data_IF_326715853699
#
_entry.id   IF_326715853699
#
_cell.length_a   1.000
_cell.length_b   1.000
_cell.length_c   1.000
_cell.angle_alpha   90.00
_cell.angle_beta   90.00
_cell.angle_gamma   90.00
#
_symmetry.space_group_name_H-M   'P 1'
#
loop_
_entity.id
_entity.type
_entity.pdbx_description
1 polymer ?
#
# COMPACT_ATOMS: atom_id res chain seq x y z
N UNK A 1 -11.80 -4.34 18.17
CA UNK A 1 -12.35 -4.45 17.29
C UNK A 1 -12.07 -5.01 15.69
N UNK A 2 -11.14 -3.93 15.30
CA UNK A 2 -10.36 -3.82 13.43
C UNK A 2 -9.94 -5.21 13.54
N UNK A 3 -8.59 -5.21 14.81
CA UNK A 3 -8.03 -6.65 14.78
C UNK A 3 -8.71 -7.47 14.77
N UNK A 4 -9.80 -8.30 15.52
CA UNK A 4 -10.82 -8.98 15.41
C UNK A 4 -11.24 -9.17 13.92
N UNK A 5 -11.87 -8.10 13.24
CA UNK A 5 -11.89 -8.05 11.54
C UNK A 5 -10.65 -8.90 10.89
N UNK A 6 -9.62 -7.87 11.05
CA UNK A 6 -8.50 -8.36 10.37
C UNK A 6 -8.06 -9.57 10.51
N UNK A 7 -8.50 -10.02 11.65
CA UNK A 7 -8.36 -11.77 11.96
C UNK A 7 -9.35 -12.81 11.16
N UNK A 8 -10.50 -12.68 11.05
CA UNK A 8 -11.20 -12.72 10.55
C UNK A 8 -11.25 -13.08 9.19
N UNK A 9 -11.08 -11.64 8.80
CA UNK A 9 -10.47 -12.12 6.97
C UNK A 9 -9.20 -12.53 6.78
N UNK A 10 -8.21 -12.74 7.37
CA UNK A 10 -6.66 -13.24 7.04
C UNK A 10 -7.21 -14.71 7.25
N UNK A 11 -8.22 -15.24 8.25
CA UNK A 11 -8.50 -17.38 8.30
C UNK A 11 -9.21 -17.20 7.36
N UNK A 12 -10.12 -16.16 7.32
CA UNK A 12 -10.84 -16.81 5.73
C UNK A 12 -10.29 -17.09 4.59
N UNK A 13 -9.25 -16.00 4.01
CA UNK A 13 -9.05 -16.35 3.01
C UNK A 13 -7.32 -17.45 3.02
N UNK A 14 -6.50 -17.98 4.32
CA UNK A 14 -6.46 -19.57 4.42
C UNK A 14 -7.45 -20.11 4.20
N UNK A 15 -8.15 -20.69 4.91
CA UNK A 15 -9.51 -21.59 4.77
C UNK A 15 -9.26 -22.08 3.25
N UNK A 16 -8.91 -23.58 3.18
CA UNK A 16 -9.36 -24.13 1.63
C UNK A 16 -10.86 -25.02 1.38
N UNK A 17 -11.08 -25.29 2.78
CA UNK A 17 -12.32 -26.15 2.85
C UNK A 17 -13.36 -25.06 2.06
N UNK A 18 -13.70 -24.03 2.35
CA UNK A 18 -14.58 -22.87 2.47
C UNK A 18 -14.94 -22.29 1.36
N UNK A 19 -15.89 -21.79 0.31
CA UNK A 19 -15.98 -21.07 -0.65
C UNK A 19 -15.43 -19.73 -0.34
N UNK A 20 -14.54 -19.45 -0.36
CA UNK A 20 -13.49 -18.06 0.17
C UNK A 20 -14.42 -17.00 -0.47
N UNK A 21 -14.55 -16.70 -1.55
CA UNK A 21 -15.10 -15.69 -2.35
C UNK A 21 -16.57 -15.11 -1.46
N UNK A 22 -17.45 -16.72 -1.38
CA UNK A 22 -18.52 -16.22 -0.80
C UNK A 22 -19.01 -15.73 0.65
N UNK A 23 -17.80 -16.57 1.06
CA UNK A 23 -18.18 -16.33 3.14
C UNK A 23 -17.53 -14.85 2.84
N UNK A 24 -16.58 -14.59 2.38
CA UNK A 24 -15.66 -12.96 2.43
C UNK A 24 -16.37 -11.58 2.12
N UNK A 25 -17.66 -12.07 1.07
CA UNK A 25 -18.37 -11.31 0.10
C UNK A 25 -19.47 -10.70 1.08
N UNK A 26 -20.26 -12.29 1.88
CA UNK A 26 -21.16 -12.18 2.52
C UNK A 26 -20.81 -11.04 4.06
N UNK A 27 -19.67 -11.14 4.23
CA UNK A 27 -19.28 -10.95 5.64
C UNK A 27 -19.03 -9.20 5.10
N UNK A 28 -18.19 -8.77 3.92
CA UNK A 28 -17.67 -7.89 3.66
C UNK A 28 -18.82 -6.85 2.87
N UNK A 29 -19.54 -6.92 2.44
CA UNK A 29 -20.82 -6.74 1.07
C UNK A 29 -21.56 -5.70 2.70
N UNK A 30 -21.93 -6.28 3.60
CA UNK A 30 -22.76 -5.17 4.76
C UNK A 30 -21.95 -4.12 5.27
N UNK A 31 -20.69 -4.18 5.00
CA UNK A 31 -19.92 -3.30 5.92
C UNK A 31 -19.28 -2.82 4.53
N UNK A 32 -19.09 -2.64 3.40
CA UNK A 32 -18.65 -2.16 2.35
C UNK A 32 -18.75 -0.44 2.61
N UNK A 33 -19.68 -0.12 2.50
CA UNK A 33 -19.92 1.70 2.90
C UNK A 33 -19.50 2.21 4.33
N UNK A 34 -19.64 1.55 5.34
CA UNK A 34 -18.85 1.48 6.66
C UNK A 34 -17.19 1.39 6.62
N UNK A 35 -17.27 0.79 5.95
CA UNK A 35 -15.56 0.52 6.30
C UNK A 35 -14.72 1.88 5.63
N UNK A 36 -15.89 1.84 3.74
CA UNK A 36 -15.22 3.06 3.26
C UNK A 36 -15.51 4.37 3.65
N UNK A 37 -16.47 4.74 4.93
CA UNK A 37 -16.17 5.63 5.28
C UNK A 37 -15.06 6.16 6.33
N UNK A 38 -15.55 5.00 7.16
CA UNK A 38 -14.36 5.10 8.04
C UNK A 38 -12.83 5.06 7.77
N UNK A 39 -12.31 4.62 6.75
CA UNK A 39 -11.38 4.56 5.83
C UNK A 39 -10.79 6.26 5.66
N UNK A 40 -12.10 6.53 5.05
CA UNK A 40 -12.14 8.08 4.43
C UNK A 40 -11.86 9.27 5.67
N UNK A 41 -12.45 9.08 6.57
CA UNK A 41 -11.96 9.50 7.84
C UNK A 41 -10.65 9.20 8.57
N UNK A 42 -9.74 8.22 8.41
CA UNK A 42 -8.87 8.28 8.96
C UNK A 42 -7.75 8.76 8.04
N UNK A 43 -7.79 8.64 6.54
CA UNK A 43 -6.82 9.00 5.75
C UNK A 43 -7.24 10.39 5.48
N UNK A 44 -8.32 11.10 5.91
CA UNK A 44 -8.20 12.63 5.41
C UNK A 44 -7.90 13.43 6.96
N UNK A 45 -7.78 12.28 8.23
CA UNK A 45 -7.29 12.94 9.76
C UNK A 45 -6.20 13.48 9.66
N UNK A 46 -5.99 14.65 10.50
CA UNK A 46 -4.53 15.67 10.15
C UNK A 46 -4.47 15.05 11.22
N UNK A 47 -2.82 14.22 11.14
CA UNK A 47 -2.21 13.99 11.91
C UNK A 47 -1.12 14.52 12.67
N UNK A 48 -1.53 15.57 13.91
CA UNK A 48 -0.96 16.65 14.40
C UNK A 48 -0.31 15.97 15.90
N UNK A 49 1.16 16.13 15.73
CA UNK A 49 2.52 15.65 16.11
C UNK A 49 2.25 15.22 17.72
N UNK A 50 1.21 16.12 18.57
CA UNK A 50 1.35 15.90 19.94
C UNK A 50 1.27 14.62 20.45
N UNK A 51 -0.15 13.72 19.65
CA UNK A 51 -0.86 12.46 19.98
C UNK A 51 -0.34 11.22 19.53
N UNK A 52 0.58 11.20 18.12
CA UNK A 52 1.47 10.42 17.73
C UNK A 52 3.22 10.01 18.31
N UNK A 53 3.78 11.38 19.24
CA UNK A 53 4.74 11.26 19.98
C UNK A 53 5.45 10.25 20.05
N UNK A 54 4.70 9.40 20.77
CA UNK A 54 5.44 7.98 21.19
C UNK A 54 4.38 6.56 20.13
N UNK A 55 5.58 5.84 19.85
CA UNK A 55 5.23 4.60 18.95
C UNK A 55 4.23 3.66 19.53
N UNK A 56 4.42 3.93 21.01
CA UNK A 56 3.63 2.73 21.86
C UNK A 56 2.53 3.45 22.10
N UNK A 57 1.94 4.62 21.83
CA UNK A 57 0.86 5.32 22.04
C UNK A 57 -0.58 4.57 21.60
N UNK A 58 -1.45 4.68 22.31
CA UNK A 58 -2.89 3.98 21.42
C UNK A 58 -3.22 4.46 20.15
N UNK A 59 -3.22 5.81 20.16
CA UNK A 59 -3.39 6.26 18.93
C UNK A 59 -2.67 5.71 17.51
N UNK A 60 -0.89 5.18 17.90
CA UNK A 60 -0.09 4.84 17.08
C UNK A 60 -1.00 3.11 17.17
N UNK A 61 -1.02 2.63 18.07
CA UNK A 61 -1.39 1.12 18.15
C UNK A 61 -2.81 1.31 17.09
N UNK A 62 -3.74 2.08 17.36
CA UNK A 62 -4.77 1.69 16.57
C UNK A 62 -4.70 2.08 14.97
N UNK A 63 -3.75 3.09 14.54
CA UNK A 63 -3.23 3.54 13.80
C UNK A 63 -2.15 2.03 12.39
N UNK A 64 -1.62 1.89 13.70
CA UNK A 64 -1.09 0.42 13.13
C UNK A 64 -2.14 -0.85 12.94
N UNK A 65 -2.90 -1.18 13.79
CA UNK A 65 -4.38 -1.75 13.37
C UNK A 65 -5.45 -1.63 12.49
N UNK A 66 -5.48 0.27 11.79
CA UNK A 66 -5.80 0.30 11.03
C UNK A 66 -5.05 -0.15 9.44
N UNK A 67 -3.96 0.07 9.60
CA UNK A 67 -3.19 -0.67 8.18
C UNK A 67 -2.96 -1.80 8.23
N UNK A 68 -3.01 -2.68 9.50
CA UNK A 68 -3.40 -3.91 8.96
C UNK A 68 -4.57 -4.66 8.63
N UNK A 69 -5.81 -4.28 8.53
CA UNK A 69 -6.85 -4.26 8.20
C UNK A 69 -6.88 -3.52 6.33
N UNK A 70 -5.89 -2.87 5.83
CA UNK A 70 -5.64 -2.00 4.76
C UNK A 70 -5.25 -3.36 4.05
N UNK A 71 -4.05 -4.11 4.60
CA UNK A 71 -3.67 -5.52 4.36
C UNK A 71 -4.15 -6.11 4.03
N UNK A 72 -4.92 -6.94 4.63
CA UNK A 72 -5.82 -7.75 4.76
C UNK A 72 -6.92 -7.52 3.35
N UNK A 73 -7.38 -6.54 3.48
CA UNK A 73 -8.36 -5.81 2.56
C UNK A 73 -8.16 -5.83 1.22
N UNK A 74 -6.64 -5.30 1.26
CA UNK A 74 -5.96 -5.52 -0.28
C UNK A 74 -5.54 -7.00 -0.72
N UNK A 75 -4.86 -7.96 0.34
CA UNK A 75 -5.32 -9.32 0.08
C UNK A 75 -5.95 -9.90 -0.38
N UNK A 76 -7.11 -9.60 0.08
CA UNK A 76 -8.73 -10.43 -0.16
C UNK A 76 -9.29 -9.52 -1.97
N UNK A 77 -8.77 -8.30 -1.89
CA UNK A 77 -8.85 -7.78 -3.75
C UNK A 77 -8.40 -8.42 -4.05
N UNK A 78 -7.15 -8.56 -4.16
CA UNK A 78 -5.78 -9.64 -4.71
C UNK A 78 -6.63 -10.91 -4.96
N UNK A 79 -6.74 -11.64 -3.91
CA UNK A 79 -6.93 -13.42 -4.15
C UNK A 79 -8.27 -13.35 -4.79
N UNK A 80 -9.34 -12.51 -4.65
CA UNK A 80 -11.09 -12.52 -4.83
C UNK A 80 -11.73 -11.93 -5.79
N UNK A 81 -11.01 -11.24 -6.27
CA UNK A 81 -11.34 -10.29 -7.23
C UNK A 81 -12.75 -9.24 -7.06
N UNK A 82 -13.47 -9.40 -5.79
CA UNK A 82 -14.57 -9.24 -5.27
C UNK A 82 -14.49 -7.36 -6.06
N UNK A 83 -15.80 -6.79 -5.85
CA UNK A 83 -15.90 -5.55 -6.26
C UNK A 83 -16.20 -4.54 -5.46
N UNK A 84 -15.63 -4.74 -4.17
CA UNK A 84 -16.34 -4.09 -2.84
C UNK A 84 -15.41 -2.83 -3.35
N UNK A 85 -15.73 -1.36 -2.47
CA UNK A 85 -15.10 -0.47 -2.22
C UNK A 85 -14.04 -0.52 -1.39
N UNK A 86 -14.51 -1.10 -0.22
CA UNK A 86 -13.42 -1.02 1.06
C UNK A 86 -12.29 -1.68 0.69
N UNK A 87 -12.39 -2.76 -0.19
CA UNK A 87 -11.14 -3.34 -0.97
C UNK A 87 -10.72 -3.09 -1.58
N UNK A 88 -10.84 -1.96 -2.04
CA UNK A 88 -10.43 -1.27 -3.63
C UNK A 88 -9.70 0.60 -3.16
N UNK A 89 -9.51 0.84 -1.43
CA UNK A 89 -9.53 1.66 -0.98
C UNK A 89 -8.11 2.57 -0.91
N UNK A 90 -7.19 1.32 -1.07
CA UNK A 90 -5.99 1.88 -1.44
C UNK A 90 -5.37 2.02 -2.82
N UNK A 91 -6.06 1.56 -3.88
CA UNK A 91 -5.90 1.91 -4.92
C UNK A 91 -6.48 3.38 -5.40
N UNK A 92 -7.54 3.57 -5.19
CA UNK A 92 -8.69 4.64 -4.49
C UNK A 92 -7.44 6.02 -4.07
N UNK A 93 -7.32 5.59 -2.82
CA UNK A 93 -7.13 7.15 -2.21
C UNK A 93 -5.47 6.80 -1.56
N UNK A 94 -4.23 6.21 -2.61
CA UNK A 94 -3.08 6.42 -2.29
C UNK A 94 -2.49 7.60 -2.11
N UNK A 95 -2.78 8.58 -3.00
CA UNK A 95 -2.43 10.13 -2.66
C UNK A 95 -2.64 10.69 -1.24
N UNK A 96 -3.38 10.54 -0.43
CA UNK A 96 -3.83 10.41 1.39
C UNK A 96 -3.29 9.49 2.20
N UNK A 97 -2.61 8.59 1.62
CA UNK A 97 -1.63 7.62 2.21
C UNK A 97 -0.32 8.06 1.59
N UNK A 98 0.32 8.88 0.59
CA UNK A 98 1.43 9.15 0.73
C UNK A 98 1.76 10.64 1.41
N UNK A 99 0.48 11.58 1.74
CA UNK A 99 0.38 12.53 2.28
C UNK A 99 0.23 12.35 3.83
N UNK A 100 0.22 11.09 4.19
CA UNK A 100 0.51 10.69 5.71
C UNK A 100 1.70 9.98 5.59
N UNK A 101 2.18 9.55 4.80
CA UNK A 101 4.27 9.06 4.86
C UNK A 101 4.51 10.42 5.46
N UNK A 102 4.24 11.54 4.72
CA UNK A 102 5.25 13.05 5.02
C UNK A 102 4.26 13.59 6.64
N UNK A 103 3.53 12.98 6.54
CA UNK A 103 3.43 13.70 7.88
C UNK A 103 4.10 13.10 9.12
N UNK A 104 3.58 14.03 10.77
CA UNK A 104 4.41 13.59 11.64
C UNK A 104 4.43 12.80 11.99
N UNK A 105 3.43 11.27 11.47
CA UNK A 105 3.37 9.89 12.33
C UNK A 105 4.80 9.27 12.85
N UNK A 106 5.21 8.77 14.06
CA UNK A 106 6.17 7.66 13.82
C UNK A 106 6.36 6.70 12.70
N UNK A 107 8.02 6.69 12.41
CA UNK A 107 8.59 6.04 11.20
C UNK A 107 8.50 4.95 10.52
N UNK A 108 8.06 4.51 11.92
CA UNK A 108 7.97 2.33 12.09
C UNK A 108 6.59 2.61 11.38
N UNK A 109 5.59 3.22 11.77
CA UNK A 109 4.07 3.56 11.25
C UNK A 109 4.10 3.79 9.35
N UNK A 110 5.15 4.86 8.68
CA UNK A 110 5.53 5.35 7.60
C UNK A 110 6.37 4.36 6.78
N UNK A 111 7.01 2.99 7.37
CA UNK A 111 7.73 2.47 6.87
C UNK A 111 6.56 1.21 6.80
N UNK A 112 5.86 1.12 7.25
CA UNK A 112 4.57 -0.07 7.04
C UNK A 112 3.74 0.34 6.20
N UNK A 113 2.86 1.51 5.91
CA UNK A 113 2.59 2.14 4.53
C UNK A 113 3.27 2.30 3.18
N UNK A 114 4.68 1.94 3.46
CA UNK A 114 5.29 2.45 2.41
C UNK A 114 6.02 0.53 1.97
N UNK A 115 5.87 0.00 2.95
CA UNK A 115 5.81 -1.70 1.89
C UNK A 115 4.42 -2.40 1.91
N UNK A 116 3.38 -1.94 2.41
CA UNK A 116 1.72 -1.79 1.91
C UNK A 116 1.63 -1.52 0.58
N UNK A 117 1.94 0.06 0.22
CA UNK A 117 2.65 0.44 -1.08
C UNK A 117 3.09 -0.58 -2.52
N UNK A 118 4.44 -1.05 -1.10
CA UNK A 118 5.13 -1.73 -1.95
C UNK A 118 3.61 -3.07 -2.53
N UNK A 119 3.57 -3.79 -1.96
CA UNK A 119 2.69 -5.28 -1.50
C UNK A 119 1.45 -4.96 -2.92
N UNK A 120 0.82 -3.77 -3.18
CA UNK A 120 -0.14 -3.42 -3.83
C UNK A 120 0.15 -3.47 -5.38
N UNK A 121 1.64 -2.73 -5.44
CA UNK A 121 1.70 -2.81 -7.21
C UNK A 121 2.63 -3.52 -7.70
N UNK A 122 3.03 -4.81 -6.42
CA UNK A 122 3.96 -5.75 -7.06
C UNK A 122 2.75 -6.93 -6.90
N UNK A 123 1.79 -7.04 -6.86
CA UNK A 123 0.89 -8.09 -6.87
C UNK A 123 0.94 -9.41 -7.94
N UNK A 124 1.58 -8.69 -8.91
CA UNK A 124 1.41 -9.95 -10.15
C UNK A 124 2.81 -10.02 -10.44
N UNK A 125 3.66 -9.45 -9.71
CA UNK A 125 5.01 -9.73 -10.33
C UNK A 125 6.03 -10.48 -9.72
N UNK A 126 5.26 -11.44 -9.48
CA UNK A 126 6.44 -12.91 -8.90
C UNK A 126 6.36 -13.48 -10.78
N UNK A 127 7.79 -13.89 -10.34
CA UNK A 127 8.70 -13.81 -11.91
C UNK A 127 8.16 -15.04 -12.62
N UNK A 128 7.06 -15.71 -12.52
CA UNK A 128 6.96 -17.38 -13.10
C UNK A 128 5.95 -16.61 -14.72
N UNK A 129 6.45 -15.87 -15.27
CA UNK A 129 5.68 -15.14 -16.51
C UNK A 129 6.21 -14.74 -17.55
N UNK A 130 6.34 -15.18 -18.53
CA UNK A 130 6.63 -15.42 -19.88
C UNK A 130 6.29 -14.39 -20.74
N UNK A 131 5.15 -13.52 -20.47
CA UNK A 131 4.26 -12.94 -21.84
C UNK A 131 4.18 -11.43 -20.98
N UNK A 132 4.38 -10.57 -21.52
CA UNK A 132 3.85 -8.91 -21.34
C UNK A 132 2.85 -8.56 -21.50
N UNK A 133 1.69 -9.95 -21.52
CA UNK A 133 0.07 -9.46 -21.79
C UNK A 133 -0.73 -9.49 -20.53
N UNK A 134 0.45 -9.63 -19.54
CA UNK A 134 -1.06 -10.63 -18.68
C UNK A 134 -1.87 -9.48 -17.74
N UNK A 135 -1.73 -8.00 -17.97
CA UNK A 135 -2.60 -7.28 -17.50
C UNK A 135 -4.04 -7.06 -17.56
N UNK A 136 -3.84 -8.15 -18.92
CA UNK A 136 -5.40 -7.91 -20.10
C UNK A 136 -6.05 -8.93 -19.40
N UNK A 137 -6.20 -10.13 -18.22
CA UNK A 137 -6.29 -10.90 -17.94
C UNK A 137 -7.51 -10.66 -16.70
N UNK A 138 -6.99 -9.26 -15.91
CA UNK A 138 -7.79 -9.40 -14.92
C UNK A 138 -8.13 -7.53 -14.88
N UNK A 139 -9.88 -7.55 -15.73
CA UNK A 139 -10.16 -6.14 -15.98
C UNK A 139 -10.10 -4.90 -14.98
N UNK A 140 -11.06 -5.98 -13.95
CA UNK A 140 -11.49 -5.19 -12.62
C UNK A 140 -10.26 -4.72 -11.86
N UNK A 141 -9.09 -5.07 -12.12
CA UNK A 141 -7.65 -4.54 -11.17
C UNK A 141 -6.73 -3.96 -11.98
N UNK A 142 -7.23 -4.11 -12.94
CA UNK A 142 -6.62 -2.61 -14.13
C UNK A 142 -6.59 -1.41 -14.18
N UNK A 143 -8.28 -1.20 -13.85
CA UNK A 143 -8.87 -0.17 -13.21
C UNK A 143 -8.25 0.28 -12.19
N UNK A 144 -8.25 -0.45 -11.15
CA UNK A 144 -7.89 -0.49 -9.75
C UNK A 144 -5.91 0.20 -9.70
N UNK A 145 -5.12 -0.50 -10.31
CA UNK A 145 -3.70 -0.43 -11.09
C UNK A 145 -3.52 1.05 -11.43
N UNK A 146 -4.55 1.39 -12.70
CA UNK A 146 -4.49 2.83 -13.15
C UNK A 146 -4.97 3.96 -12.62
N UNK A 147 -5.95 3.79 -11.52
CA UNK A 147 -6.08 5.01 -10.43
C UNK A 147 -5.01 4.76 -9.77
N UNK A 148 -4.46 4.25 -9.41
CA UNK A 148 -3.11 4.05 -8.06
C UNK A 148 -1.77 4.64 -8.77
N UNK A 149 -1.77 3.84 -9.91
CA UNK A 149 -0.53 4.87 -10.83
C UNK A 149 -0.47 6.14 -11.36
N UNK A 150 -1.69 6.74 -11.28
CA UNK A 150 -1.99 8.12 -11.71
C UNK A 150 -2.07 8.94 -10.35
N UNK A 151 -2.82 8.48 -9.38
CA UNK A 151 -2.60 9.21 -8.29
C UNK A 151 -1.04 9.10 -7.30
N UNK A 152 -0.12 7.93 -8.03
CA UNK A 152 0.92 7.97 -7.52
C UNK A 152 2.27 9.23 -8.67
N UNK A 153 2.13 9.12 -9.74
CA UNK A 153 2.56 10.07 -10.91
C UNK A 153 2.56 11.85 -9.91
N UNK A 154 0.83 11.78 -10.15
CA UNK A 154 0.54 13.10 -9.65
C UNK A 154 1.58 13.58 -7.98
N UNK A 155 1.50 12.74 -7.43
CA UNK A 155 2.09 13.09 -6.05
C UNK A 155 3.66 13.39 -5.93
N UNK A 156 4.17 12.02 -7.13
CA UNK A 156 5.69 12.08 -7.33
C UNK A 156 6.22 13.27 -8.18
N UNK A 157 5.44 14.09 -9.04
CA UNK A 157 5.99 15.03 -9.23
C UNK A 157 5.74 16.42 -8.27
N UNK A 158 5.66 16.32 -7.39
CA UNK A 158 5.47 17.62 -6.16
C UNK A 158 6.58 17.68 -5.51
N UNK A 159 8.15 16.90 -6.08
CA UNK A 159 8.83 16.67 -5.08
C UNK A 159 9.14 15.91 -3.99
N UNK A 160 7.92 15.30 -3.82
CA UNK A 160 7.19 14.38 -2.53
C UNK A 160 8.49 13.30 -1.82
N UNK A 161 8.82 13.10 -2.49
CA UNK A 161 10.18 12.20 -2.20
C UNK A 161 11.35 12.50 -1.31
N UNK A 162 11.98 14.21 -1.59
CA UNK A 162 12.80 14.57 -0.96
C UNK A 162 12.29 15.38 0.34
N UNK A 163 10.86 14.95 1.10
CA UNK A 163 10.16 15.27 1.83
C UNK A 163 10.43 13.68 3.11
N UNK A 164 10.18 12.95 2.40
CA UNK A 164 10.38 11.37 3.36
C UNK A 164 11.68 11.48 4.20
N UNK A 165 11.75 11.26 5.47
CA UNK A 165 12.80 11.37 6.06
C UNK A 165 13.33 9.76 6.30
N UNK A 166 14.53 10.16 5.21
CA UNK A 166 15.02 8.46 5.79
C UNK A 166 16.06 8.56 7.05
N UNK A 167 15.45 7.28 8.15
CA UNK A 167 16.32 7.09 9.10
C UNK A 167 18.04 6.61 9.22
N UNK A 168 18.32 8.06 9.68
CA UNK A 168 20.03 8.37 10.43
C UNK A 168 21.01 8.39 9.25
N UNK A 169 21.07 7.23 8.20
CA UNK A 169 21.95 6.92 7.26
C UNK A 169 21.59 7.20 5.79
N UNK A 170 22.58 8.13 5.22
CA UNK A 170 22.47 8.57 4.08
C UNK A 170 23.06 7.19 3.20
N UNK A 171 22.27 6.50 2.98
CA UNK A 171 22.53 5.37 1.99
C UNK A 171 21.65 5.83 0.38
N UNK A 172 22.58 6.15 -0.43
CA UNK A 172 22.68 6.06 -1.57
C UNK A 172 21.90 5.39 -2.60
N UNK A 173 21.72 5.83 -3.52
CA UNK A 173 21.06 4.06 -4.61
C UNK A 173 22.38 3.87 -5.34
N UNK A 174 23.21 3.13 -4.72
CA UNK A 174 24.47 2.97 -5.05
C UNK A 174 25.24 1.70 -4.31
N UNK A 175 24.54 1.60 -2.77
CA UNK A 175 25.56 1.12 -1.40
C UNK A 175 25.74 1.90 -0.87
N UNK A 176 26.05 1.66 0.54
CA UNK A 176 26.68 2.34 1.82
C UNK A 176 28.11 1.94 1.44
N UNK A 177 29.09 3.57 1.60
CA UNK A 177 30.10 2.71 2.06
C UNK A 177 30.12 2.06 3.43
N UNK A 178 31.12 1.36 3.69
CA UNK A 178 30.78 0.85 4.84
C UNK A 178 32.06 1.70 6.26
N UNK A 179 31.45 2.56 6.95
CA UNK A 179 31.85 3.16 8.01
C UNK A 179 32.93 1.86 9.15
N UNK A 180 33.60 2.17 9.27
CA UNK A 180 34.60 1.23 10.33
C UNK A 180 34.10 1.48 11.82
N UNK A 181 33.78 0.68 12.37
CA UNK A 181 32.79 0.15 13.79
C UNK A 181 32.45 1.16 14.72
N UNK A 182 31.11 1.12 13.72
CA UNK A 182 30.47 1.43 15.62
C UNK A 182 29.21 0.14 15.76
N UNK A 183 29.04 -0.78 17.00
CA UNK A 183 27.70 -1.24 17.47
C UNK A 183 26.71 -0.55 17.68
N UNK A 184 25.66 0.13 16.63
CA UNK A 184 24.69 0.84 16.68
C UNK A 184 23.72 -0.03 15.65
N UNK A 185 22.34 -0.18 16.11
CA UNK A 185 21.51 -1.10 15.54
C UNK A 185 20.22 -0.26 14.33
N UNK A 186 20.84 0.20 13.26
CA UNK A 186 20.80 1.03 12.50
C UNK A 186 20.78 0.46 11.06
N UNK A 187 19.84 -0.94 11.18
CA UNK A 187 19.42 -1.34 9.53
C UNK A 187 19.64 -0.28 8.94
N UNK A 188 20.24 0.34 7.55
CA UNK A 188 20.26 0.69 6.07
C UNK A 188 18.33 1.20 6.11
N UNK A 189 18.28 2.14 5.68
CA UNK A 189 16.84 2.54 4.75
C UNK A 189 16.58 2.01 3.64
N UNK A 190 17.51 1.31 3.05
CA UNK A 190 17.55 0.86 1.46
C UNK A 190 16.26 0.05 1.43
N UNK A 191 15.29 -0.39 2.46
CA UNK A 191 14.29 -1.23 1.71
C UNK A 191 13.40 -0.54 1.37
N UNK A 192 13.05 1.11 2.18
CA UNK A 192 12.19 1.88 2.25
C UNK A 192 12.26 2.53 1.34
N UNK A 193 13.90 2.92 0.44
CA UNK A 193 14.05 3.33 -0.52
C UNK A 193 13.64 3.18 -1.89
N UNK A 194 14.48 1.71 -1.62
CA UNK A 194 13.74 0.61 -2.76
C UNK A 194 12.35 0.66 -2.62
N UNK A 195 11.52 0.43 -1.74
CA UNK A 195 10.54 -0.26 -2.18
C UNK A 195 9.69 1.51 -2.70
N UNK A 196 9.86 2.36 -2.34
CA UNK A 196 9.87 2.96 -2.69
C UNK A 196 9.78 3.57 -4.03
N UNK A 197 10.90 3.40 -5.14
CA UNK A 197 11.54 3.60 -6.52
C UNK A 197 10.72 2.68 -6.68
N UNK A 198 10.65 1.44 -6.74
CA UNK A 198 10.07 0.26 -7.27
C UNK A 198 8.08 1.04 -7.54
N UNK A 199 7.68 1.57 -6.35
CA UNK A 199 6.60 2.34 -6.59
C UNK A 199 6.23 2.96 -7.43
N UNK A 200 6.99 4.04 -7.83
CA UNK A 200 7.16 4.94 -9.18
C UNK A 200 7.21 4.01 -10.39
N UNK A 201 8.64 3.09 -9.94
CA UNK A 201 8.81 2.59 -11.48
C UNK A 201 7.71 1.66 -11.71
N UNK A 202 6.99 1.00 -11.06
CA UNK A 202 5.70 0.37 -11.29
C UNK A 202 4.36 1.46 -11.77
N UNK A 203 3.94 2.41 -10.89
CA UNK A 203 3.18 2.86 -11.57
C UNK A 203 3.82 3.48 -13.09
N UNK A 204 4.55 4.07 -13.08
CA UNK A 204 5.16 5.11 -14.73
C UNK A 204 5.07 3.51 -15.41
N UNK A 205 5.38 2.45 -15.45
CA UNK A 205 5.54 0.98 -16.20
C UNK A 205 3.71 0.74 -16.83
N UNK A 206 3.17 0.89 -15.92
CA UNK A 206 1.86 0.95 -16.04
C UNK A 206 0.77 1.65 -16.95
N UNK A 207 1.40 3.33 -16.17
CA UNK A 207 0.96 3.97 -17.19
C UNK A 207 1.70 4.23 -18.85
N UNK A 208 2.90 3.81 -19.10
CA UNK A 208 2.96 3.30 -20.28
C UNK A 208 2.49 2.61 -21.21
N UNK A 209 1.85 1.53 -20.54
CA UNK A 209 1.66 0.11 -21.05
C UNK A 209 0.03 0.60 -21.52
N UNK A 210 -0.54 1.50 -20.64
CA UNK A 210 -2.06 1.71 -20.69
C UNK A 210 -1.91 2.71 -21.61
N UNK A 211 -0.99 3.51 -22.23
CA UNK A 211 -1.12 4.62 -23.15
C UNK A 211 -0.71 4.04 -24.37
N UNK A 212 -0.35 3.07 -24.62
CA UNK A 212 0.36 2.05 -25.51
C UNK A 212 -0.95 1.24 -26.21
N UNK A 213 -1.78 0.89 -25.24
CA UNK A 213 -3.33 -0.20 -25.88
C UNK A 213 -3.64 0.86 -26.22
N UNK A 214 -4.31 2.04 -25.62
CA UNK A 214 -4.98 3.40 -25.83
C UNK A 214 -5.01 3.74 -27.29
N UNK A 215 -3.32 3.72 -27.55
CA UNK A 215 -2.95 4.31 -29.24
C UNK A 215 -3.38 3.18 -30.31
N UNK A 216 -3.30 2.12 -29.60
CA UNK A 216 -3.66 1.12 -30.91
C UNK A 216 -4.80 0.74 -31.23
N UNK A 217 -5.94 1.42 -30.31
CA UNK A 217 -7.59 1.07 -30.44
C UNK A 217 -8.28 2.60 -31.11
N UNK A 218 -7.33 3.54 -31.78
CA UNK A 218 -7.51 4.70 -32.55
C UNK A 218 -7.51 4.66 -33.32
#
# INVERSE_FOLDING_TARGET
>A
CLCTLTGIIKETLKDVVVPRAGALKKLLAPLDAVLEGFYNAILLHHFDSHHYTSPYSEASNNLLSFIDLLEALLASRIELELPLRCQRILFLKVSYVLNLISSSIPYVIKKKFILLLKKCVLYKSREDAKSGSLFLQTPSLCEDMLALSNAVLQVVNLTWLNQIPLGGMSSYFGGSEAAPGDDSQGGSDQTVLRALSLVVLKALEFKIHSSATEAEIK
#
